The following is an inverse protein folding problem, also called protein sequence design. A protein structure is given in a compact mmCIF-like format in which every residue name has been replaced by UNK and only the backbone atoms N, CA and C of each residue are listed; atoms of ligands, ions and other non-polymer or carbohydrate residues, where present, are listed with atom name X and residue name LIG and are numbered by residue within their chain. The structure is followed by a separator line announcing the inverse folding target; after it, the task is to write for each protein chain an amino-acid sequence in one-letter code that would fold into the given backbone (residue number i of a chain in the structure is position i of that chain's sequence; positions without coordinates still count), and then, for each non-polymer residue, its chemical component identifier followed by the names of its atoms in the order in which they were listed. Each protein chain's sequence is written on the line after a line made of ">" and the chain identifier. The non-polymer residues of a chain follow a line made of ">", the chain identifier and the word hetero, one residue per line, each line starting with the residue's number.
data_IF_291078793840
#
_entry.id   IF_291078793840
#
_cell.length_a   1.000
_cell.length_b   1.000
_cell.length_c   1.000
_cell.angle_alpha   90.00
_cell.angle_beta   90.00
_cell.angle_gamma   90.00
#
_symmetry.space_group_name_H-M   'P 1'
#
loop_
_entity.id
_entity.type
_entity.pdbx_description
1 polymer ?
#
# COMPACT_ATOMS: atom_id res chain seq x y z
N UNK A 1 -1.09 1.35 -44.41
CA UNK A 1 0.34 0.86 -43.65
C UNK A 1 -0.27 1.33 -42.09
N UNK A 2 -0.75 0.03 -41.95
CA UNK A 2 -0.89 0.42 -40.33
C UNK A 2 0.28 0.75 -39.33
N UNK A 3 0.10 1.57 -38.77
CA UNK A 3 0.95 2.15 -37.43
C UNK A 3 0.90 0.99 -36.34
N UNK A 4 1.78 0.10 -36.68
CA UNK A 4 2.60 -0.41 -34.89
C UNK A 4 2.49 0.60 -33.97
N UNK A 5 2.01 1.06 -33.20
CA UNK A 5 1.94 1.48 -31.97
C UNK A 5 2.86 0.71 -31.07
N UNK A 6 3.52 0.66 -30.86
CA UNK A 6 4.33 -0.59 -29.97
C UNK A 6 3.68 0.06 -28.44
N UNK A 7 2.28 -0.60 -27.99
CA UNK A 7 1.58 -0.44 -26.43
C UNK A 7 2.52 -1.03 -25.74
N UNK A 8 3.48 -0.17 -25.11
CA UNK A 8 4.16 -0.33 -24.03
C UNK A 8 3.53 -0.17 -22.59
N UNK A 9 3.11 -1.33 -22.02
CA UNK A 9 2.01 -1.49 -21.44
C UNK A 9 3.06 -0.55 -19.99
N UNK A 10 2.10 -0.22 -19.54
CA UNK A 10 2.61 0.43 -18.28
C UNK A 10 2.69 -0.77 -16.82
N UNK A 11 3.79 -0.03 -15.77
CA UNK A 11 3.94 -1.13 -14.70
C UNK A 11 2.38 -1.74 -13.91
N UNK A 12 1.87 -1.09 -13.84
CA UNK A 12 0.49 -1.09 -13.37
C UNK A 12 -0.40 -2.43 -13.93
N UNK A 13 -0.37 -2.19 -15.28
CA UNK A 13 -0.83 -3.04 -16.43
C UNK A 13 0.21 -4.48 -16.14
N UNK A 14 1.27 -4.47 -16.67
CA UNK A 14 1.81 -5.93 -16.53
C UNK A 14 1.43 -6.51 -14.87
N UNK A 15 1.70 -5.69 -13.79
CA UNK A 15 1.58 -6.29 -12.42
C UNK A 15 0.12 -6.45 -12.35
N UNK A 16 -1.19 -6.32 -12.81
CA UNK A 16 -2.13 -6.71 -13.08
C UNK A 16 -2.55 -7.79 -13.89
N UNK A 17 -1.80 -8.16 -14.42
CA UNK A 17 -1.87 -9.41 -15.59
C UNK A 17 -1.28 -10.34 -14.73
N UNK A 18 0.06 -9.98 -13.76
CA UNK A 18 0.73 -11.15 -13.08
C UNK A 18 -0.10 -11.78 -11.84
N UNK A 19 -0.96 -10.72 -11.15
CA UNK A 19 -1.78 -10.81 -10.12
C UNK A 19 -3.20 -11.23 -10.58
N UNK A 20 -3.88 -11.21 -12.00
CA UNK A 20 -4.54 -12.46 -12.78
C UNK A 20 -4.08 -13.93 -12.47
N UNK A 21 -2.63 -13.86 -12.98
CA UNK A 21 -2.17 -15.42 -13.08
C UNK A 21 -1.53 -16.06 -11.78
N UNK A 22 -1.15 -15.05 -11.18
CA UNK A 22 -1.06 -15.56 -9.57
C UNK A 22 -2.11 -14.61 -8.30
N UNK A 23 -2.92 -14.54 -8.04
CA UNK A 23 -3.80 -13.79 -6.93
C UNK A 23 -2.79 -13.34 -5.60
N UNK A 24 -2.40 -14.75 -5.45
CA UNK A 24 -1.41 -14.67 -3.68
C UNK A 24 -0.30 -13.96 -3.80
N UNK A 25 0.42 -14.02 -4.82
CA UNK A 25 1.74 -13.49 -5.26
C UNK A 25 1.98 -11.59 -4.61
N UNK A 26 2.02 -11.83 -2.82
CA UNK A 26 2.08 -10.57 -2.12
C UNK A 26 3.39 -9.80 -2.85
N UNK A 27 4.62 -9.98 -3.37
CA UNK A 27 5.15 -9.17 -3.60
C UNK A 27 5.04 -8.47 -4.50
N UNK A 28 4.29 -8.60 -5.86
CA UNK A 28 3.30 -8.12 -6.90
C UNK A 28 2.72 -6.92 -6.36
N UNK A 29 1.76 -7.45 -5.26
CA UNK A 29 0.59 -6.87 -5.25
C UNK A 29 1.26 -5.63 -4.62
N UNK A 30 1.98 -5.60 -3.45
CA UNK A 30 2.78 -4.31 -2.92
C UNK A 30 3.48 -3.99 -3.75
N UNK A 31 4.40 -4.40 -5.18
CA UNK A 31 4.37 -3.47 -6.08
C UNK A 31 3.39 -2.83 -6.71
N UNK A 32 2.43 -3.38 -6.95
CA UNK A 32 1.78 -2.87 -7.52
C UNK A 32 0.48 -1.68 -6.51
N UNK A 33 0.60 -1.36 -5.16
CA UNK A 33 0.47 -0.63 -4.98
C UNK A 33 1.35 0.41 -4.73
N UNK A 34 2.20 0.31 -4.40
CA UNK A 34 3.71 1.53 -4.68
C UNK A 34 3.69 1.80 -5.99
N UNK A 35 2.69 1.29 -7.20
CA UNK A 35 3.01 2.93 -8.36
C UNK A 35 1.79 3.09 -8.43
N UNK A 36 0.42 2.64 -7.46
CA UNK A 36 -0.59 3.63 -7.61
C UNK A 36 -0.16 4.49 -6.47
N UNK A 37 0.16 4.14 -5.73
CA UNK A 37 0.70 5.24 -4.87
C UNK A 37 1.52 6.47 -5.34
N UNK A 38 2.11 6.44 -5.85
CA UNK A 38 3.18 7.17 -7.18
C UNK A 38 2.27 8.03 -8.11
N UNK A 39 1.05 7.43 -8.71
CA UNK A 39 0.26 7.87 -9.29
C UNK A 39 -0.86 8.39 -8.74
N UNK A 40 -0.95 8.91 -7.54
CA UNK A 40 -1.78 9.29 -6.76
C UNK A 40 -3.65 8.50 -6.98
N UNK A 41 -3.36 7.38 -7.10
CA UNK A 41 -4.29 6.53 -7.30
C UNK A 41 -4.82 5.80 -6.08
N UNK A 42 -4.70 7.14 -5.57
CA UNK A 42 -5.48 6.19 -3.51
C UNK A 42 -6.44 5.24 -2.97
N UNK A 43 -7.69 5.15 -3.90
CA UNK A 43 -8.23 4.13 -3.58
C UNK A 43 -8.20 2.70 -4.14
N UNK A 44 -7.24 2.65 -5.61
CA UNK A 44 -6.79 1.84 -5.83
C UNK A 44 -5.73 0.82 -4.73
N UNK A 45 -4.76 2.26 -4.41
CA UNK A 45 -3.90 1.88 -3.77
C UNK A 45 -3.80 1.12 -1.98
N UNK A 46 -5.16 1.77 -1.71
CA UNK A 46 -5.99 1.21 -0.53
C UNK A 46 -6.54 -0.11 -0.25
N UNK A 47 -6.92 -0.65 -1.88
CA UNK A 47 -7.30 -2.02 -2.31
C UNK A 47 -6.18 -2.95 -2.14
N UNK A 48 -5.79 -2.78 -2.75
CA UNK A 48 -4.37 -3.79 -2.58
C UNK A 48 -3.73 -3.88 -1.65
N UNK A 49 -3.48 -2.54 -0.74
CA UNK A 49 -2.75 -2.68 0.13
C UNK A 49 -3.25 -3.67 1.43
N UNK A 50 -4.74 -3.23 1.39
CA UNK A 50 -5.76 -4.22 2.65
C UNK A 50 -5.43 -5.47 2.26
N UNK A 51 -5.78 -5.95 1.32
CA UNK A 51 -5.66 -7.41 0.47
C UNK A 51 -4.08 -7.83 0.80
N UNK A 52 -3.25 -7.32 0.63
CA UNK A 52 -1.75 -7.57 0.87
C UNK A 52 -1.34 -7.38 2.53
N UNK A 53 -2.20 -6.99 3.44
CA UNK A 53 -1.98 -7.02 4.68
C UNK A 53 -2.78 -8.29 5.08
N UNK A 54 -3.78 -8.72 4.52
CA UNK A 54 -4.57 -10.25 4.94
C UNK A 54 -3.99 -10.78 4.48
N UNK A 55 -2.44 -10.79 3.86
CA UNK A 55 -1.78 -12.47 3.35
C UNK A 55 -0.31 -12.44 3.74
N UNK A 56 0.04 -10.94 4.73
CA UNK A 56 1.87 -11.31 5.15
C UNK A 56 1.76 -11.01 6.40
N UNK A 57 2.12 -11.62 7.16
CA UNK A 57 2.84 -11.50 8.39
C UNK A 57 3.64 -10.41 8.58
N UNK A 58 4.81 -9.92 8.37
CA UNK A 58 6.24 -9.11 8.38
C UNK A 58 5.44 -7.66 7.18
N UNK A 59 4.79 -6.48 7.48
CA UNK A 59 4.41 -5.81 6.58
C UNK A 59 4.07 -4.26 7.37
N UNK A 60 5.35 -3.61 8.72
CA UNK A 60 4.79 -2.84 9.51
C UNK A 60 5.02 -1.37 8.54
N UNK A 61 5.39 -1.50 7.18
CA UNK A 61 5.96 -0.39 6.05
C UNK A 61 4.39 -0.09 5.71
N UNK A 62 3.69 -0.91 5.18
CA UNK A 62 2.16 -0.90 4.68
C UNK A 62 1.13 -0.45 5.25
N UNK A 63 1.07 -0.37 6.41
CA UNK A 63 0.21 0.14 7.30
C UNK A 63 0.63 1.67 7.17
N UNK A 64 1.76 1.85 7.00
CA UNK A 64 2.02 3.45 6.93
C UNK A 64 1.59 3.95 5.07
N UNK A 65 1.92 3.48 4.66
CA UNK A 65 1.70 3.22 2.96
C UNK A 65 -0.23 3.50 3.09
N UNK A 66 -0.98 2.46 3.55
CA UNK A 66 -2.27 2.82 4.03
C UNK A 66 -3.21 3.61 4.73
N UNK A 67 -2.11 4.19 5.78
CA UNK A 67 -2.85 4.96 6.47
C UNK A 67 -2.52 6.73 5.50
N UNK A 68 -1.42 6.76 4.64
CA UNK A 68 -1.01 8.19 3.88
C UNK A 68 -1.88 7.71 2.85
N UNK A 69 -2.75 6.96 2.15
CA UNK A 69 -3.38 6.62 1.21
C UNK A 69 -5.17 7.13 1.74
N UNK A 70 -5.26 6.91 3.11
CA UNK A 70 -6.59 6.94 3.12
C UNK A 70 -6.31 8.44 3.81
N UNK A 71 -5.55 8.62 4.17
CA UNK A 71 -5.55 10.21 4.86
C UNK A 71 -5.90 11.57 3.23
N UNK A 72 -4.79 11.02 2.22
CA UNK A 72 -5.48 11.70 1.06
C UNK A 72 -7.09 11.55 0.41
N UNK A 73 -7.69 10.41 0.76
CA UNK A 73 -9.16 10.25 0.13
C UNK A 73 -9.69 10.74 1.17
N UNK A 74 -9.46 11.88 2.54
CA UNK A 74 -10.27 11.92 3.48
C UNK A 74 -11.22 10.77 4.40
N UNK A 75 -10.23 9.83 4.57
CA UNK A 75 -10.42 8.89 5.19
C UNK A 75 -10.02 8.61 6.56
N UNK A 76 -9.78 9.98 7.68
CA UNK A 76 -9.35 10.12 8.34
C UNK A 76 -9.20 9.69 9.63
N UNK A 77 -10.28 8.44 10.42
CA UNK A 77 -10.43 7.45 11.05
C UNK A 77 -10.02 6.57 10.65
N UNK A 78 -9.55 5.62 9.34
CA UNK A 78 -9.30 4.64 8.94
C UNK A 78 -7.69 4.61 8.91
N UNK A 79 -7.38 6.17 8.33
CA UNK A 79 -5.97 6.46 8.58
C UNK A 79 -5.48 6.26 10.00
N UNK A 80 -6.00 6.75 10.57
CA UNK A 80 -5.30 6.60 12.06
C UNK A 80 -5.56 4.91 12.97
N UNK A 81 -6.79 4.83 12.40
CA UNK A 81 -6.88 2.99 12.49
C UNK A 81 -5.32 2.16 11.82
N UNK A 82 -4.93 2.17 11.22
CA UNK A 82 -4.07 1.64 9.81
C UNK A 82 -2.80 1.81 10.28
N UNK A 83 -2.28 3.31 10.85
CA UNK A 83 -1.18 4.00 12.01
C UNK A 83 -1.31 3.04 12.95
N UNK A 84 -2.45 2.77 13.65
CA UNK A 84 -2.37 2.34 15.31
C UNK A 84 -1.86 0.44 14.84
N UNK A 85 -2.39 0.09 14.31
CA UNK A 85 -2.31 -1.38 13.70
C UNK A 85 -1.09 -1.64 13.31
N UNK A 86 -0.07 -0.15 12.25
CA UNK A 86 1.32 -0.17 12.32
C UNK A 86 2.65 -0.30 13.45
N UNK A 87 1.95 0.09 14.47
CA UNK A 87 2.79 0.85 15.59
C UNK A 87 2.58 -1.01 16.05
N UNK A 88 1.49 -1.61 16.49
CA UNK A 88 1.48 -2.97 16.80
C UNK A 88 2.09 -3.99 16.20
N UNK A 89 2.05 -3.68 14.84
CA UNK A 89 3.24 -4.73 13.99
C UNK A 89 4.37 -4.53 14.30
N UNK A 90 4.93 -3.23 13.75
CA UNK A 90 6.25 -2.54 14.11
C UNK A 90 7.25 -2.97 15.98
N UNK A 91 6.01 -2.82 16.61
CA UNK A 91 6.16 -3.10 17.99
C UNK A 91 6.69 -4.68 18.33
N UNK A 92 5.65 -5.57 17.69
CA UNK A 92 5.91 -7.34 17.84
C UNK A 92 7.25 -7.58 16.55
N UNK A 93 7.70 -7.30 15.83
CA UNK A 93 8.33 -7.23 14.82
C UNK A 93 9.92 -6.42 15.13
N UNK A 94 9.72 -5.93 16.29
CA UNK A 94 11.22 -5.13 16.80
C UNK A 94 11.79 -3.91 15.94
N UNK A 95 10.89 -3.55 15.60
CA UNK A 95 11.10 -1.96 14.94
C UNK A 95 10.95 -0.67 15.34
N UNK A 96 11.30 -0.32 16.57
CA UNK A 96 10.77 0.89 17.30
C UNK A 96 11.12 2.25 16.41
N UNK A 97 11.75 2.23 15.51
CA UNK A 97 11.93 3.48 15.03
C UNK A 97 10.57 3.47 14.18
N UNK A 98 10.18 2.46 13.61
CA UNK A 98 9.29 3.21 12.44
C UNK A 98 7.58 2.64 13.30
N UNK A 99 7.94 2.00 14.53
CA UNK A 99 6.32 2.37 15.60
C UNK A 99 6.72 4.03 15.76
N UNK A 100 7.35 4.60 16.59
CA UNK A 100 7.86 6.11 16.61
C UNK A 100 7.13 7.07 15.60
N UNK A 101 7.94 6.85 13.85
CA UNK A 101 7.72 7.20 12.88
C UNK A 101 6.03 7.20 12.73
N UNK A 102 5.28 6.03 12.87
CA UNK A 102 4.09 5.89 13.33
C UNK A 102 3.69 6.85 14.04
N UNK A 103 4.08 6.79 15.36
CA UNK A 103 3.00 7.76 16.12
C UNK A 103 3.19 9.16 16.04
N UNK A 104 4.41 9.57 15.51
CA UNK A 104 4.23 10.81 15.29
C UNK A 104 3.25 11.20 14.10
N UNK A 105 3.22 10.37 12.94
CA UNK A 105 2.13 10.87 11.74
C UNK A 105 0.98 10.85 12.48
N UNK A 106 0.70 9.90 13.38
CA UNK A 106 -0.76 9.65 13.63
C UNK A 106 -1.07 11.11 14.80
N UNK A 107 -0.12 11.19 15.64
CA UNK A 107 -0.45 13.02 16.47
C UNK A 107 -0.07 14.09 15.61
N UNK A 108 0.07 13.86 14.41
CA UNK A 108 -0.26 14.92 13.49
C UNK A 108 -1.33 15.00 12.85
N UNK A 109 -2.42 13.98 13.00
CA UNK A 109 -3.31 13.17 11.85
C UNK A 109 -4.57 13.85 12.84
N UNK A 110 -4.37 14.27 14.34
CA UNK A 110 -5.93 14.75 15.34
C UNK A 110 -5.58 16.09 15.18
#
# INVERSE_FOLDING_TARGET
>A
MAIFKTMSQTRIEVFRQMLTADPANTMVRFGLANELLKLEQWADAVTELQTYLSQADDQGNAYGKLAQALDRLGRTEEARAAYQQGIAAASRHGHPSMAQDFQMALDESL
#
